data_IF_096437053943
#
_entry.id   IF_096437053943
#
_cell.length_a   1.000
_cell.length_b   1.000
_cell.length_c   1.000
_cell.angle_alpha   90.00
_cell.angle_beta   90.00
_cell.angle_gamma   90.00
#
_symmetry.space_group_name_H-M   'P 1'
#
loop_
_entity.id
_entity.type
_entity.pdbx_description
1 polymer ?
#
# COMPACT_ATOMS: atom_id res chain seq x y z
N UNK A 1 16.74 4.14 -24.79
CA UNK A 1 15.23 3.89 -25.18
C UNK A 1 14.32 4.57 -23.91
N UNK A 2 13.55 5.51 -24.08
CA UNK A 2 13.03 6.23 -23.56
C UNK A 2 11.38 5.32 -22.62
N UNK A 3 11.38 5.18 -21.44
CA UNK A 3 10.79 4.08 -20.63
C UNK A 3 9.43 4.30 -21.01
N UNK A 4 8.48 3.48 -21.54
CA UNK A 4 7.09 3.66 -21.93
C UNK A 4 6.62 5.31 -22.51
N UNK A 5 6.43 5.25 -23.72
CA UNK A 5 6.52 6.52 -24.58
C UNK A 5 4.82 6.99 -23.92
N UNK A 6 4.80 7.73 -22.17
CA UNK A 6 4.01 8.39 -22.20
C UNK A 6 4.21 9.63 -22.68
N UNK A 7 2.78 10.43 -22.78
CA UNK A 7 2.64 11.65 -23.11
C UNK A 7 3.10 12.39 -21.86
N UNK A 8 3.27 13.69 -22.04
CA UNK A 8 3.35 14.87 -21.34
C UNK A 8 2.54 14.65 -20.01
N UNK A 9 1.24 14.48 -20.54
CA UNK A 9 0.06 14.75 -19.40
C UNK A 9 0.42 13.67 -18.34
N UNK A 10 0.80 12.55 -18.81
CA UNK A 10 0.44 10.95 -18.01
C UNK A 10 1.62 11.19 -17.22
N UNK A 11 2.75 12.02 -17.09
CA UNK A 11 3.74 12.18 -16.52
C UNK A 11 3.11 13.01 -14.96
N UNK A 12 2.75 14.07 -15.52
CA UNK A 12 1.97 15.30 -15.04
C UNK A 12 1.78 14.57 -13.83
N UNK A 13 0.33 14.05 -14.27
CA UNK A 13 -0.88 13.14 -13.54
C UNK A 13 0.09 11.93 -12.58
N UNK A 14 1.32 11.31 -12.79
CA UNK A 14 1.96 10.52 -12.28
C UNK A 14 2.80 11.10 -11.40
N UNK A 15 3.14 12.05 -11.52
CA UNK A 15 4.15 12.84 -10.73
C UNK A 15 3.08 13.76 -9.78
N UNK A 16 1.90 14.19 -9.82
CA UNK A 16 1.45 14.47 -8.95
C UNK A 16 0.70 13.80 -7.93
N UNK A 17 0.54 12.79 -8.48
CA UNK A 17 -0.03 11.34 -7.58
C UNK A 17 0.81 10.72 -6.49
N UNK A 18 2.04 10.66 -7.24
CA UNK A 18 3.37 10.04 -6.59
C UNK A 18 3.49 11.08 -5.27
N UNK A 19 3.64 12.45 -5.57
CA UNK A 19 3.52 13.33 -4.37
C UNK A 19 2.69 13.32 -3.50
N UNK A 20 1.02 13.29 -4.09
CA UNK A 20 0.19 13.55 -3.10
C UNK A 20 -0.02 11.82 -1.91
N UNK A 21 0.37 10.87 -2.87
CA UNK A 21 0.17 9.56 -2.12
C UNK A 21 1.49 9.71 -0.88
N UNK A 22 2.65 10.43 -1.22
CA UNK A 22 4.08 10.77 -0.52
C UNK A 22 3.08 11.40 1.21
N UNK A 23 2.39 12.73 0.46
CA UNK A 23 2.24 13.53 1.11
C UNK A 23 1.31 12.79 2.48
N UNK A 24 0.36 12.19 1.59
CA UNK A 24 -0.59 11.05 2.59
C UNK A 24 -0.20 10.48 4.03
N UNK A 25 0.62 9.57 3.19
CA UNK A 25 1.91 8.60 4.07
C UNK A 25 2.21 9.50 4.65
N UNK A 26 2.99 10.44 4.97
CA UNK A 26 3.62 11.30 5.78
C UNK A 26 3.10 11.64 6.70
N UNK A 27 1.70 12.41 6.94
CA UNK A 27 0.67 12.40 7.71
C UNK A 27 0.13 11.65 8.81
N UNK A 28 -0.58 10.07 7.51
CA UNK A 28 -1.24 9.73 8.40
C UNK A 28 -0.42 7.75 8.75
N UNK A 29 0.64 7.74 8.06
CA UNK A 29 1.55 6.88 7.89
C UNK A 29 0.95 5.45 7.33
N UNK A 30 -0.20 5.69 6.40
CA UNK A 30 -0.65 4.44 5.55
C UNK A 30 -1.22 5.40 4.33
N UNK A 31 -1.98 4.46 3.53
CA UNK A 31 -2.51 5.00 2.22
C UNK A 31 -1.60 5.25 1.04
N UNK A 32 -0.77 5.30 0.95
CA UNK A 32 0.33 5.56 -0.22
C UNK A 32 -0.11 4.26 -1.57
N UNK A 33 -0.11 2.62 -1.19
CA UNK A 33 -0.13 2.01 -2.22
C UNK A 33 -1.76 2.40 -2.93
N UNK A 34 -2.97 2.82 -1.79
CA UNK A 34 -4.20 3.22 -2.48
C UNK A 34 -4.24 4.05 -3.25
N UNK A 35 -3.63 5.37 -2.75
CA UNK A 35 -3.27 6.55 -2.97
C UNK A 35 -2.55 6.40 -4.91
N UNK A 36 -1.64 6.10 -4.85
CA UNK A 36 -0.79 5.58 -6.42
C UNK A 36 -1.72 4.81 -7.03
N UNK A 37 -1.77 3.77 -6.54
CA UNK A 37 -2.73 2.64 -7.67
C UNK A 37 -3.91 3.34 -8.14
N UNK A 38 -5.32 3.64 -7.31
CA UNK A 38 -6.16 4.43 -7.75
C UNK A 38 -6.38 5.61 -8.81
N UNK A 39 -4.71 6.27 -8.39
CA UNK A 39 -4.35 7.44 -9.34
C UNK A 39 -3.74 6.98 -10.67
N UNK A 40 -2.50 6.47 -10.17
CA UNK A 40 -2.00 6.21 -11.65
C UNK A 40 -2.94 5.21 -12.80
N UNK A 41 -4.13 4.34 -12.13
CA UNK A 41 -5.08 3.24 -12.68
C UNK A 41 -5.45 4.26 -14.11
N UNK A 42 -5.97 5.91 -13.69
CA UNK A 42 -6.39 6.64 -14.58
C UNK A 42 -6.05 7.33 -15.42
N UNK A 43 -4.29 6.48 -15.63
CA UNK A 43 -3.65 7.58 -17.27
C UNK A 43 -2.59 6.21 -17.38
N UNK A 44 -2.83 5.21 -16.91
CA UNK A 44 -1.63 4.15 -17.15
C UNK A 44 -2.70 2.91 -16.70
N UNK A 45 -2.12 1.53 -17.60
CA UNK A 45 -3.01 0.17 -17.43
C UNK A 45 -2.33 -0.58 -15.80
N UNK A 46 -3.46 -1.04 -15.07
CA UNK A 46 -3.19 -1.30 -14.06
C UNK A 46 -2.32 -2.15 -12.89
N UNK A 47 -1.74 -3.04 -13.85
CA UNK A 47 -0.56 -3.84 -13.98
C UNK A 47 0.77 -3.01 -14.21
N UNK A 48 0.91 -1.79 -14.54
CA UNK A 48 1.98 -0.84 -14.76
C UNK A 48 1.81 -0.01 -13.59
N UNK A 49 0.55 0.57 -12.96
CA UNK A 49 0.63 1.43 -12.19
C UNK A 49 1.20 0.60 -10.40
N UNK A 50 0.37 -0.93 -10.77
CA UNK A 50 0.94 -1.76 -9.62
C UNK A 50 2.85 -1.65 -9.40
N UNK A 51 3.23 -1.88 -10.82
CA UNK A 51 5.01 -1.89 -10.80
C UNK A 51 5.64 -0.90 -10.20
N UNK A 52 4.97 0.48 -11.19
CA UNK A 52 5.59 1.93 -10.53
C UNK A 52 5.58 2.26 -8.94
N UNK A 53 4.35 1.54 -8.75
CA UNK A 53 4.17 1.44 -6.95
C UNK A 53 5.58 1.08 -6.08
N UNK A 54 5.95 0.05 -6.58
CA UNK A 54 6.74 -1.24 -5.59
C UNK A 54 8.61 -0.09 -5.29
N UNK A 55 9.16 0.69 -6.11
CA UNK A 55 9.96 0.86 -5.35
C UNK A 55 10.00 2.05 -4.75
N UNK A 56 9.03 3.31 -5.14
CA UNK A 56 8.57 4.04 -4.05
C UNK A 56 8.23 3.68 -2.54
N UNK A 57 7.21 2.67 -2.53
CA UNK A 57 6.58 1.85 -1.34
C UNK A 57 7.76 1.19 -0.62
N UNK A 58 8.84 0.48 -1.10
CA UNK A 58 9.76 0.04 -0.32
C UNK A 58 10.57 1.01 -0.06
N UNK A 59 10.71 2.21 -0.58
CA UNK A 59 12.17 3.18 0.13
C UNK A 59 10.54 4.24 1.45
N UNK A 60 9.62 3.90 1.09
CA UNK A 60 8.93 5.11 1.76
C UNK A 60 8.76 4.38 3.10
N UNK A 61 8.15 3.21 2.88
CA UNK A 61 8.16 2.15 4.26
C UNK A 61 9.28 1.60 4.99
N UNK A 62 10.44 1.22 4.12
CA UNK A 62 12.00 1.50 4.46
C UNK A 62 12.33 2.28 5.46
N UNK A 63 12.17 3.58 5.39
CA UNK A 63 12.29 4.68 6.15
C UNK A 63 11.41 5.24 7.21
N UNK A 64 10.08 4.70 7.33
CA UNK A 64 8.92 4.82 8.24
C UNK A 64 9.34 3.53 9.04
N UNK A 65 9.81 2.05 8.74
CA UNK A 65 10.75 1.03 9.30
C UNK A 65 11.31 1.24 10.40
N UNK A 66 12.72 1.87 9.82
CA UNK A 66 13.88 2.52 10.26
C UNK A 66 13.93 3.86 11.30
N UNK A 67 12.87 4.31 11.60
CA UNK A 67 12.51 5.43 12.25
C UNK A 67 12.77 5.85 13.25
N UNK A 68 12.46 4.87 14.57
CA UNK A 68 12.98 4.30 15.69
C UNK A 68 13.87 3.46 15.85
N UNK A 69 14.72 3.40 15.05
CA UNK A 69 15.82 2.45 14.94
C UNK A 69 15.69 1.25 14.50
N UNK A 70 16.87 0.45 13.99
CA UNK A 70 17.33 -0.89 13.44
C UNK A 70 16.65 -1.99 14.30
N UNK A 71 17.02 -1.87 15.60
CA UNK A 71 17.11 -2.74 16.52
C UNK A 71 15.10 -2.51 17.16
N UNK A 72 14.70 -1.54 17.14
CA UNK A 72 13.50 -2.28 17.42
C UNK A 72 12.53 -2.52 16.13
N UNK A 73 13.10 -2.48 14.88
CA UNK A 73 11.78 -2.79 13.60
C UNK A 73 12.66 -4.07 13.62
N UNK A 74 14.13 -4.98 14.25
CA UNK A 74 14.40 -6.32 14.40
C UNK A 74 13.34 -6.62 15.68
N UNK A 75 13.02 -5.96 16.66
CA UNK A 75 12.07 -6.54 17.81
C UNK A 75 10.67 -6.81 17.03
N UNK A 76 10.27 -5.96 16.50
CA UNK A 76 9.28 -6.13 16.03
C UNK A 76 8.97 -7.34 14.70
N UNK A 77 10.13 -7.62 14.43
CA UNK A 77 10.05 -8.48 13.03
C UNK A 77 9.95 -9.95 13.82
N UNK A 78 10.49 -10.44 15.00
CA UNK A 78 11.05 -11.27 15.84
C UNK A 78 9.04 -11.30 16.28
N UNK A 79 8.63 -10.43 16.91
CA UNK A 79 7.50 -10.22 17.54
C UNK A 79 6.07 -10.21 16.59
N UNK A 80 6.16 -10.18 14.79
CA UNK A 80 5.26 -10.38 14.30
C UNK A 80 5.76 -11.69 12.80
N UNK A 81 7.17 -12.16 13.73
CA UNK A 81 7.25 -13.19 12.30
C UNK A 81 6.10 -13.78 12.14
N UNK A 82 5.27 -14.86 12.18
CA UNK A 82 3.99 -15.79 11.77
C UNK A 82 3.37 -15.05 11.31
N UNK A 83 2.93 -13.77 11.01
CA UNK A 83 2.18 -12.76 10.32
C UNK A 83 3.04 -12.46 9.02
N UNK A 84 4.51 -12.03 9.26
CA UNK A 84 5.35 -11.96 7.80
C UNK A 84 5.56 -13.27 7.44
N UNK A 85 5.94 -14.52 8.09
CA UNK A 85 6.08 -15.65 7.01
C UNK A 85 4.76 -16.12 6.24
N UNK A 86 3.60 -15.81 6.83
CA UNK A 86 2.15 -16.10 6.26
C UNK A 86 2.48 -15.20 5.19
N UNK A 87 2.72 -14.14 5.54
CA UNK A 87 1.97 -12.98 4.60
C UNK A 87 2.74 -12.97 3.43
N UNK A 88 3.87 -12.90 3.79
CA UNK A 88 5.15 -13.41 2.68
C UNK A 88 5.04 -14.41 1.89
N UNK A 89 4.59 -15.51 2.23
CA UNK A 89 4.11 -16.92 1.31
C UNK A 89 2.91 -16.74 0.29
N UNK A 90 2.32 -15.99 1.01
CA UNK A 90 0.75 -16.16 0.42
C UNK A 90 1.23 -14.78 -1.05
N UNK A 91 1.75 -13.73 -0.18
CA UNK A 91 2.29 -12.65 -1.48
C UNK A 91 2.45 -13.25 -2.07
N UNK A 92 3.76 -13.58 -2.42
CA UNK A 92 5.11 -14.22 -3.09
C UNK A 92 3.78 -15.50 -4.03
N UNK A 93 2.74 -16.32 -3.26
CA UNK A 93 1.75 -16.77 -4.34
C UNK A 93 1.09 -16.09 -5.09
N UNK A 94 0.41 -14.94 -4.72
CA UNK A 94 -0.69 -14.29 -5.05
C UNK A 94 -0.02 -13.49 -6.11
N UNK A 95 1.01 -13.10 -6.07
CA UNK A 95 1.92 -12.09 -7.33
C UNK A 95 2.16 -12.90 -8.47
N UNK A 96 1.83 -14.22 -8.62
CA UNK A 96 2.47 -14.90 -9.42
C UNK A 96 1.06 -14.66 -10.71
N UNK A 97 -0.27 -14.13 -10.29
CA UNK A 97 -1.28 -14.39 -11.00
C UNK A 97 -1.66 -13.28 -11.42
N UNK A 98 -0.81 -12.04 -11.37
CA UNK A 98 -1.36 -10.68 -11.72
C UNK A 98 -1.53 -10.59 -13.16
N UNK A 99 -0.05 -10.99 -14.05
CA UNK A 99 -0.58 -10.83 -15.69
C UNK A 99 -1.57 -12.32 -15.86
N UNK A 100 -1.87 -13.02 -15.54
CA UNK A 100 -2.85 -13.91 -15.82
C UNK A 100 -4.28 -13.50 -16.11
N UNK A 101 -4.42 -12.32 -15.38
CA UNK A 101 -5.76 -11.69 -14.59
C UNK A 101 -6.16 -10.99 -15.98
N UNK A 102 -7.47 -10.62 -16.62
CA UNK A 102 -7.83 -9.56 -16.87
C UNK A 102 -7.72 -8.43 -16.43
N UNK A 103 -7.25 -6.85 -17.09
CA UNK A 103 -7.57 -6.00 -16.82
C UNK A 103 -8.92 -5.30 -15.89
N UNK A 104 -9.76 -5.84 -16.41
CA UNK A 104 -11.44 -5.69 -14.93
C UNK A 104 -11.15 -6.56 -14.38
N UNK A 105 -10.81 -7.94 -14.28
CA UNK A 105 -10.13 -8.31 -13.02
C UNK A 105 -9.43 -7.70 -11.85
N UNK A 106 -8.64 -7.16 -12.35
CA UNK A 106 -7.40 -6.69 -11.65
C UNK A 106 -7.85 -5.24 -10.74
N UNK A 107 -8.98 -4.41 -11.83
CA UNK A 107 -9.39 -3.06 -11.30
C UNK A 107 -10.89 -3.00 -10.21
N UNK A 108 -10.78 -4.75 -10.29
CA UNK A 108 -11.94 -5.18 -8.88
C UNK A 108 -10.68 -5.30 -8.04
N UNK A 109 -9.85 -6.27 -8.09
CA UNK A 109 -8.84 -6.96 -6.88
C UNK A 109 -8.16 -5.47 -6.47
N UNK A 110 -8.22 -4.65 -6.76
CA UNK A 110 -7.72 -3.23 -6.33
C UNK A 110 -8.57 -2.53 -5.75
N UNK A 111 -9.70 -2.22 -6.30
CA UNK A 111 -10.78 -1.13 -6.51
C UNK A 111 -11.32 -1.44 -4.69
N UNK A 112 -11.77 -3.02 -4.82
CA UNK A 112 -12.46 -4.13 -3.58
C UNK A 112 -12.06 -3.61 -2.35
N UNK A 113 -10.51 -3.76 -1.64
CA UNK A 113 -9.92 -3.31 -0.90
C UNK A 113 -9.80 -2.46 -0.49
N UNK A 114 -9.83 -1.04 -1.34
CA UNK A 114 -9.57 0.62 -1.03
C UNK A 114 -10.68 0.75 -0.62
N UNK A 115 -11.87 0.39 -1.32
CA UNK A 115 -13.00 0.78 -1.14
C UNK A 115 -14.07 -0.13 0.27
N UNK A 116 -13.32 -1.31 0.26
CA UNK A 116 -13.76 -1.55 1.60
C UNK A 116 -13.67 -0.83 2.65
N UNK A 117 -12.43 -1.03 2.39
CA UNK A 117 -11.74 -0.29 4.17
C UNK A 117 -11.43 1.10 3.93
N UNK A 118 -11.82 1.81 3.12
CA UNK A 118 -12.48 3.61 3.29
C UNK A 118 -13.99 3.53 3.80
N UNK A 119 -15.04 2.67 3.47
CA UNK A 119 -15.92 2.40 3.33
C UNK A 119 -16.02 2.05 5.57
N UNK A 120 -15.66 1.21 5.48
CA UNK A 120 -15.54 0.52 6.87
C UNK A 120 -14.94 1.62 7.71
N UNK A 121 -13.69 1.97 7.50
CA UNK A 121 -12.91 3.27 8.45
C UNK A 121 -14.30 5.18 8.66
N UNK A 122 -15.07 5.21 7.74
CA UNK A 122 -15.33 6.16 7.63
C UNK A 122 -16.85 5.86 8.41
N UNK A 123 -17.49 4.18 8.40
CA UNK A 123 -18.77 4.40 9.53
C UNK A 123 -18.09 3.91 10.84
N UNK A 124 -17.02 4.11 11.35
CA UNK A 124 -15.91 3.72 12.64
C UNK A 124 -16.91 2.74 13.02
N UNK A 125 -17.17 1.37 12.51
CA UNK A 125 -17.38 0.30 12.83
C UNK A 125 -16.27 -0.70 14.24
N UNK A 126 -16.80 -0.23 15.45
CA UNK A 126 -15.46 -0.75 16.26
C UNK A 126 -15.05 -2.42 16.05
N UNK A 127 -13.85 -2.30 16.02
CA UNK A 127 -13.58 -3.66 15.91
C UNK A 127 -13.59 -3.97 17.22
N UNK A 128 -14.09 -5.61 17.01
CA UNK A 128 -13.88 -6.34 18.59
C UNK A 128 -11.96 -6.78 18.95
N UNK A 129 -12.37 -6.34 20.21
CA UNK A 129 -10.79 -6.25 20.70
C UNK A 129 -10.52 -7.94 20.78
N UNK A 130 -9.63 -7.94 20.29
CA UNK A 130 -9.15 -9.34 20.85
C UNK A 130 -7.73 -9.83 20.91
N UNK A 131 -7.83 -10.81 21.76
CA UNK A 131 -6.44 -11.39 22.43
C UNK A 131 -5.76 -11.85 20.99
N UNK A 132 -4.25 -11.19 20.97
CA UNK A 132 -3.38 -11.78 19.79
C UNK A 132 -3.34 -13.09 20.01
N UNK A 133 -2.91 -13.81 19.58
CA UNK A 133 -2.89 -15.44 18.76
C UNK A 133 -1.70 -15.60 17.37
N UNK A 134 -0.96 -16.70 18.02
CA UNK A 134 -0.15 -17.20 16.93
C UNK A 134 -1.41 -17.55 15.87
N UNK A 135 -2.49 -18.42 15.43
CA UNK A 135 -3.19 -18.34 14.56
C UNK A 135 -4.03 -17.12 14.67
N UNK A 136 -4.55 -15.93 14.86
CA UNK A 136 -4.38 -15.14 14.25
C UNK A 136 -3.39 -14.18 13.22
N UNK A 137 -2.35 -14.41 13.77
CA UNK A 137 -1.26 -13.95 12.98
C UNK A 137 -1.45 -14.20 11.62
N UNK A 138 -1.17 -15.40 11.86
CA UNK A 138 -0.98 -16.41 10.45
C UNK A 138 -2.20 -16.55 9.50
N UNK A 139 -3.32 -16.03 10.01
CA UNK A 139 -4.62 -15.92 9.41
C UNK A 139 -4.35 -14.54 8.59
N UNK A 140 -4.29 -13.60 9.72
CA UNK A 140 -4.12 -11.87 9.23
C UNK A 140 -3.23 -11.84 8.00
N UNK A 141 -2.36 -12.24 8.65
CA UNK A 141 -0.65 -12.24 7.70
C UNK A 141 -0.98 -12.83 6.17
N UNK A 142 -1.60 -13.89 6.43
CA UNK A 142 -1.37 -14.71 5.35
C UNK A 142 -3.41 -14.13 4.19
N UNK A 143 -4.49 -13.47 5.17
CA UNK A 143 -5.18 -12.45 4.18
C UNK A 143 -4.35 -11.43 3.46
N UNK A 144 -3.63 -10.37 4.33
CA UNK A 144 -3.26 -9.84 4.24
C UNK A 144 -2.14 -9.84 2.69
N UNK A 145 -1.35 -11.04 2.55
CA UNK A 145 -0.08 -11.18 1.46
C UNK A 145 -1.12 -11.86 0.56
N UNK A 146 -2.50 -12.52 0.23
CA UNK A 146 -3.21 -12.81 -0.66
C UNK A 146 -3.13 -11.25 -1.33
N UNK A 147 -4.23 -10.72 -0.54
CA UNK A 147 -4.31 -9.25 -1.16
C UNK A 147 -3.34 -8.38 -1.89
N UNK A 148 -2.19 -8.39 -0.63
CA UNK A 148 -1.33 -7.13 -1.11
C UNK A 148 -0.60 -7.98 -2.29
N UNK A 149 -0.54 -9.21 -2.44
CA UNK A 149 0.62 -9.62 -3.88
C UNK A 149 -0.11 -9.01 -5.18
N UNK A 150 -1.70 -9.15 -5.08
CA UNK A 150 -2.18 -9.21 -6.76
C UNK A 150 -2.21 -7.41 -6.92
N UNK A 151 -2.60 -6.98 -5.82
CA UNK A 151 -2.93 -5.48 -5.76
C UNK A 151 -1.26 -4.52 -5.00
N UNK A 152 -0.80 -4.58 -4.60
CA UNK A 152 -0.20 -4.33 -3.60
C UNK A 152 -0.43 -3.38 -2.31
N UNK A 153 -2.02 -3.94 -2.06
CA UNK A 153 -2.18 -3.26 -1.01
C UNK A 153 -2.58 -3.61 0.23
N UNK A 154 -2.04 -3.98 1.14
CA UNK A 154 -2.04 -5.10 2.56
C UNK A 154 -2.59 -4.46 3.56
N UNK A 155 -1.95 -2.88 3.69
CA UNK A 155 -2.68 -2.37 4.41
C UNK A 155 -4.22 -2.24 5.16
N UNK A 156 -5.06 -2.72 4.22
CA UNK A 156 -6.63 -3.03 5.03
C UNK A 156 -6.33 -3.92 5.50
N UNK A 157 -6.29 -5.14 5.68
CA UNK A 157 -6.29 -5.80 6.73
C UNK A 157 -4.91 -5.64 7.82
N UNK A 158 -3.82 -5.49 7.72
CA UNK A 158 -3.06 -5.07 9.07
C UNK A 158 -3.89 -4.12 9.63
N UNK A 159 -3.89 -2.98 9.09
CA UNK A 159 -4.59 -1.72 10.29
C UNK A 159 -5.42 -2.15 10.95
N UNK A 160 -6.97 -3.55 10.62
CA UNK A 160 -7.51 -3.88 11.09
C UNK A 160 -7.25 -4.51 11.90
N UNK A 161 -6.60 -5.61 11.91
CA UNK A 161 -5.65 -6.51 12.73
C UNK A 161 -4.91 -5.65 13.69
N UNK A 162 -3.94 -5.23 13.97
CA UNK A 162 -3.24 -3.81 14.54
C UNK A 162 -4.16 -3.22 15.50
N UNK A 163 -5.33 -2.84 14.80
CA UNK A 163 -6.82 -2.26 15.90
C UNK A 163 -7.00 -3.33 16.77
N UNK A 164 -7.93 -4.69 16.41
CA UNK A 164 -8.08 -5.42 16.98
C UNK A 164 -7.58 -5.53 17.97
N UNK A 165 -6.39 -6.02 17.58
CA UNK A 165 -5.47 -6.45 19.32
C UNK A 165 -5.09 -4.98 20.31
N UNK A 166 -5.50 -3.41 19.64
CA UNK A 166 -5.57 -2.67 21.02
C UNK A 166 -4.13 -2.17 20.97
N UNK A 167 -3.45 -2.43 20.25
CA UNK A 167 -2.03 -1.77 20.36
C UNK A 167 -2.45 0.24 20.59
N UNK A 168 -1.10 0.30 21.13
CA UNK A 168 -0.55 1.77 21.01
C UNK A 168 -0.64 2.44 19.91
N UNK A 169 -0.82 3.95 19.66
CA UNK A 169 -1.04 4.52 18.26
C UNK A 169 0.78 4.43 17.76
N UNK A 170 1.56 4.45 18.45
CA UNK A 170 3.06 4.92 18.28
C UNK A 170 3.28 3.58 17.72
N UNK A 171 2.87 2.38 18.56
CA UNK A 171 3.63 1.21 18.32
C UNK A 171 2.55 0.38 16.95
N UNK A 172 1.42 0.81 16.84
CA UNK A 172 0.91 0.89 15.53
C UNK A 172 1.58 1.05 14.09
N UNK A 173 1.89 2.15 14.09
CA UNK A 173 2.63 3.67 13.06
C UNK A 173 4.49 2.41 12.73
N UNK A 174 4.77 1.83 14.03
CA UNK A 174 6.28 1.23 13.59
C UNK A 174 6.12 -0.05 13.29
N UNK A 175 5.10 -0.71 13.71
CA UNK A 175 4.77 -2.18 13.35
C UNK A 175 4.14 -2.34 11.76
N UNK A 176 3.11 -1.01 11.59
CA UNK A 176 2.97 -1.03 9.78
C UNK A 176 3.59 -0.84 9.24
N UNK A 177 5.10 0.12 9.70
CA UNK A 177 6.49 0.07 8.95
C UNK A 177 7.19 -0.43 8.68
N UNK A 178 7.43 -1.88 9.37
CA UNK A 178 8.11 -3.09 9.09
C UNK A 178 7.32 -3.87 8.39
N UNK A 179 6.00 -4.21 8.80
CA UNK A 179 5.25 -5.08 8.13
C UNK A 179 5.34 -4.97 6.83
N UNK A 180 5.03 -3.26 6.14
CA UNK A 180 4.96 -2.51 4.91
C UNK A 180 6.32 -3.26 4.25
N UNK A 181 7.32 -2.64 5.14
CA UNK A 181 8.77 -2.62 4.47
C UNK A 181 8.71 -3.78 4.11
N UNK A 182 9.21 -4.69 4.78
CA UNK A 182 9.16 -6.07 4.42
C UNK A 182 8.24 -7.02 3.35
N UNK A 183 7.14 -6.40 3.00
CA UNK A 183 6.09 -6.74 2.67
C UNK A 183 6.26 -6.32 0.71
N UNK A 184 7.12 -4.85 1.23
CA UNK A 184 7.26 -4.29 0.08
C UNK A 184 8.97 -5.48 -0.44
N UNK A 185 10.05 -5.32 0.30
CA UNK A 185 10.89 -6.39 -0.23
C UNK A 185 9.90 -7.52 -0.92
N UNK A 186 9.32 -8.42 -0.22
CA UNK A 186 8.65 -9.20 -1.18
C UNK A 186 7.66 -9.26 -2.65
N UNK A 187 7.55 -7.96 -2.15
CA UNK A 187 6.48 -7.81 -3.67
C UNK A 187 7.82 -7.22 -4.83
N UNK A 188 8.67 -6.78 -4.45
CA UNK A 188 10.09 -7.11 -5.20
C UNK A 188 10.49 -7.95 -6.07
N UNK A 189 10.76 -8.94 -5.17
CA UNK A 189 11.38 -10.52 -5.48
C UNK A 189 10.01 -10.83 -5.91
N UNK A 190 8.52 -10.70 -5.99
CA UNK A 190 7.36 -11.70 -6.43
C UNK A 190 7.25 -10.90 -7.77
N UNK A 191 7.34 -9.76 -7.95
CA UNK A 191 7.05 -8.98 -9.42
C UNK A 191 8.47 -9.04 -10.46
N UNK A 192 9.25 -9.23 -10.13
CA UNK A 192 10.52 -9.88 -10.31
C UNK A 192 10.63 -10.85 -11.32
N UNK A 193 9.68 -12.09 -10.74
CA UNK A 193 9.57 -13.34 -10.94
C UNK A 193 8.46 -13.32 -11.75
N UNK A 194 7.65 -12.76 -11.19
CA UNK A 194 5.80 -12.62 -12.05
C UNK A 194 6.28 -12.02 -13.86
N UNK A 195 7.29 -11.15 -13.43
CA UNK A 195 7.66 -10.06 -15.13
C UNK A 195 6.82 -8.96 -14.82
N UNK A 196 5.79 -8.48 -13.92
CA UNK A 196 5.30 -6.82 -13.62
C UNK A 196 6.34 -6.28 -13.28
N UNK A 197 7.56 -6.45 -13.02
CA UNK A 197 8.45 -5.88 -12.57
C UNK A 197 9.98 -5.45 -13.97
N UNK A 198 9.69 -5.83 -14.73
CA UNK A 198 10.36 -5.61 -16.26
C UNK A 198 10.81 -3.77 -16.04
N UNK A 199 12.31 -4.17 -17.03
CA UNK A 199 12.61 -3.03 -17.25
C UNK A 199 12.21 -1.72 -17.25
N UNK A 200 11.35 -1.28 -18.37
CA UNK A 200 10.19 -0.06 -18.84
C UNK A 200 9.97 0.54 -17.22
N UNK A 201 8.97 -0.96 -16.70
CA UNK A 201 8.24 -0.14 -15.47
C UNK A 201 9.01 0.05 -14.06
N UNK A 202 10.00 -0.42 -13.87
CA UNK A 202 11.23 -0.38 -13.12
C UNK A 202 11.60 1.19 -13.27
N UNK A 203 12.03 1.68 -14.26
CA UNK A 203 12.04 2.99 -14.65
C UNK A 203 11.26 3.88 -14.20
N UNK A 204 10.25 3.84 -14.80
CA UNK A 204 9.39 4.48 -13.91
C UNK A 204 9.02 4.61 -12.46
N UNK A 205 8.74 2.98 -12.24
CA UNK A 205 8.75 2.96 -10.66
C UNK A 205 9.71 4.05 -9.49
N UNK A 206 11.65 3.90 -10.16
CA UNK A 206 12.87 5.24 -9.99
C UNK A 206 12.26 6.29 -10.35
N UNK A 207 11.58 6.96 -11.09
CA UNK A 207 11.65 8.25 -11.54
C UNK A 207 10.54 8.71 -10.69
N UNK A 208 9.51 7.96 -10.36
CA UNK A 208 8.73 8.16 -8.92
C UNK A 208 8.66 8.10 -7.49
N UNK A 209 10.20 7.74 -7.61
CA UNK A 209 10.69 8.10 -6.01
C UNK A 209 10.76 9.41 -5.19
N UNK A 210 11.20 10.32 -6.51
CA UNK A 210 11.68 11.47 -5.95
C UNK A 210 10.48 12.09 -5.19
N UNK A 211 9.39 12.67 -6.56
CA UNK A 211 8.06 13.36 -5.66
C UNK A 211 7.39 11.99 -4.62
N UNK A 212 7.83 11.12 -4.39
CA UNK A 212 6.97 10.25 -3.79
C UNK A 212 7.55 11.05 -1.93
N UNK A 213 9.04 10.77 -1.99
CA UNK A 213 10.07 11.10 -0.57
C UNK A 213 9.50 12.46 -0.95
N UNK A 214 9.50 13.41 -1.42
CA UNK A 214 9.44 15.19 -1.00
C UNK A 214 8.03 14.76 -0.83
N UNK A 215 7.09 14.48 -1.07
CA UNK A 215 5.66 14.13 -0.39
C UNK A 215 5.45 13.53 0.87
N UNK A 216 6.19 12.82 1.23
CA UNK A 216 6.39 12.04 1.85
C UNK A 216 6.95 13.01 3.17
N UNK A 217 8.09 13.66 3.28
CA UNK A 217 9.10 14.49 4.11
C UNK A 217 8.38 15.76 4.23
N UNK A 218 7.05 16.34 3.28
CA UNK A 218 6.62 17.27 3.73
C UNK A 218 5.26 16.70 4.54
N UNK A 219 4.73 15.73 4.15
CA UNK A 219 3.61 15.46 4.95
C UNK A 219 3.97 14.97 6.31
N UNK A 220 5.43 14.10 6.80
CA UNK A 220 5.75 13.80 8.14
C UNK A 220 6.08 15.03 8.50
N UNK A 221 6.45 16.21 8.18
CA UNK A 221 6.74 17.82 8.77
C UNK A 221 5.27 18.30 9.59
N UNK A 222 4.25 17.72 8.74
CA UNK A 222 2.54 18.33 9.02
C UNK A 222 2.36 17.67 10.14
N UNK A 223 2.57 16.02 9.83
CA UNK A 223 1.98 14.82 11.34
C UNK A 223 1.62 15.62 12.60
N UNK A 224 2.17 16.21 13.28
CA UNK A 224 1.38 16.67 14.73
C UNK A 224 0.99 18.34 14.21
N UNK A 225 1.05 18.84 13.66
CA UNK A 225 0.43 20.09 12.99
C UNK A 225 -1.01 20.65 12.64
N UNK A 226 -1.29 19.17 11.59
CA UNK A 226 -2.77 18.78 11.31
C UNK A 226 -3.86 18.21 12.06
N UNK A 227 -5.24 18.62 11.98
CA UNK A 227 -5.97 17.92 13.00
C UNK A 227 -6.28 16.42 12.05
N UNK A 228 -5.33 15.74 12.81
CA UNK A 228 -4.93 13.55 12.27
C UNK A 228 -6.84 13.72 11.49
N UNK A 229 -7.63 13.38 12.80
CA UNK A 229 -9.06 13.27 12.36
C UNK A 229 -9.54 13.43 11.14
N UNK A 230 -9.37 14.88 10.91
CA UNK A 230 -10.46 15.87 9.63
C UNK A 230 -9.55 15.09 8.80
N UNK A 231 -8.40 15.42 8.58
CA UNK A 231 -7.39 14.78 7.16
C UNK A 231 -7.58 13.04 7.10
N UNK A 232 -7.25 12.46 8.13
CA UNK A 232 -8.26 11.33 7.78
C UNK A 232 -8.97 11.11 7.27
N UNK A 233 -10.20 11.58 7.61
CA UNK A 233 -11.76 11.38 6.85
C UNK A 233 -12.02 12.07 5.70
N UNK A 234 -11.08 13.02 4.95
CA UNK A 234 -10.88 13.50 3.91
C UNK A 234 -10.09 12.77 3.30
N UNK A 235 -9.22 11.93 3.62
CA UNK A 235 -8.66 10.93 2.53
C UNK A 235 -9.05 9.59 2.61
N UNK A 236 -9.79 9.27 3.31
CA UNK A 236 -10.84 7.84 3.90
C UNK A 236 -11.99 8.32 2.06
N UNK A 237 -12.65 9.89 2.41
CA UNK A 237 -13.69 9.58 1.64
C UNK A 237 -12.80 9.70 -0.15
N UNK A 238 -11.94 10.73 -0.29
CA UNK A 238 -11.42 10.49 -1.77
C UNK A 238 -11.01 8.68 -2.04
N UNK A 239 -10.44 8.07 -0.90
CA UNK A 239 -10.14 6.86 -1.29
C UNK A 239 -11.57 6.10 -1.71
N UNK A 240 -12.61 6.41 -1.07
CA UNK A 240 -14.06 5.43 -1.36
C UNK A 240 -14.40 5.82 -2.64
N UNK A 241 -14.54 7.57 -3.01
CA UNK A 241 -14.32 7.72 -5.03
C UNK A 241 -13.57 7.07 -5.36
N UNK A 242 -11.60 6.97 -5.13
CA UNK A 242 -11.46 6.33 -6.56
C UNK A 242 -11.34 4.77 -6.44
N UNK A 243 -11.88 3.82 -5.54
CA UNK A 243 -11.99 2.65 -5.15
C UNK A 243 -13.56 2.66 -6.48
N UNK A 244 -14.25 3.20 -5.75
CA UNK A 244 -15.29 2.89 -6.30
C UNK A 244 -15.43 3.33 -8.04
N UNK A 245 -14.76 4.52 -8.30
CA UNK A 245 -14.16 4.56 -9.68
C UNK A 245 -13.79 2.71 -10.13
N UNK A 246 -12.51 2.48 -9.13
CA UNK A 246 -11.82 1.42 -9.79
C UNK A 246 -13.05 0.22 -10.27
N UNK A 247 -13.77 -0.27 -9.26
CA UNK A 247 -14.93 -1.54 -9.03
C UNK A 247 -16.01 -0.84 -10.53
N UNK A 248 -15.99 0.46 -10.59
CA UNK A 248 -16.72 0.56 -11.76
C UNK A 248 -16.32 0.15 -13.13
N UNK A 249 -14.99 0.56 -13.21
CA UNK A 249 -13.94 0.46 -14.74
C UNK A 249 -13.98 -0.88 -14.56
N UNK A 250 -14.08 -2.13 -13.52
CA UNK A 250 -13.37 -3.58 -13.29
C UNK A 250 -14.53 -4.68 -13.84
N UNK A 251 -16.34 -3.77 -13.56
CA UNK A 251 -17.47 -4.15 -14.24
C UNK A 251 -17.97 -3.91 -15.48
N UNK A 252 -17.03 -2.78 -16.05
CA UNK A 252 -16.84 -2.54 -17.65
C UNK A 252 -17.71 -1.56 -17.88
N UNK A 253 -18.17 -0.41 -16.75
CA UNK A 253 -18.57 0.93 -17.09
C UNK A 253 -17.33 2.19 -17.62
#
# INVERSE_FOLDING_TARGET
>A
MMPLEFDLFTWTVAFCVAMVAGLVKGIVGFALPMIFISGLSIVMPPETALGALIIPAFIANGLQALRHGFSLALATVKQFRMFLISGGVCLMASAQFVLMLSPEMLFILLGFPVTFFAFWQLIKIDVFQVERSREKDILMGGIAGLIGGVSGIWGPPTVMYLTAIALPKVDKIRIQGVIYGLGAVALIVAHLGSGVLHSQVLTVSALLVAPTLLGFWVGDKFQGRINQATFRRLTLCILLVAGLNLLRRGMGG
#
